data_IF_946921580200
#
_entry.id   IF_946921580200
#
_cell.length_a   1.000
_cell.length_b   1.000
_cell.length_c   1.000
_cell.angle_alpha   90.00
_cell.angle_beta   90.00
_cell.angle_gamma   90.00
#
_symmetry.space_group_name_H-M   'P 1'
#
loop_
_entity.id
_entity.type
_entity.pdbx_description
1 polymer ?
#
# COMPACT_ATOMS: atom_id res chain seq x y z
N UNK A 1 -50.00 55.47 -37.77
CA UNK A 1 -49.28 53.58 -37.75
C UNK A 1 -47.95 53.39 -35.97
N UNK A 2 -48.55 53.23 -35.40
CA UNK A 2 -47.47 53.17 -34.54
C UNK A 2 -46.52 51.47 -34.33
N UNK A 3 -45.32 51.88 -34.54
CA UNK A 3 -44.49 50.76 -34.76
C UNK A 3 -44.27 50.24 -33.35
N UNK A 4 -44.29 49.42 -32.43
CA UNK A 4 -44.16 48.67 -31.10
C UNK A 4 -42.80 48.24 -31.37
N UNK A 5 -41.80 48.48 -30.84
CA UNK A 5 -40.21 48.02 -30.38
C UNK A 5 -40.54 46.45 -29.59
N UNK A 6 -40.19 45.93 -30.39
CA UNK A 6 -40.04 44.57 -29.45
C UNK A 6 -39.14 44.52 -28.67
N UNK A 7 -39.09 45.07 -27.32
CA UNK A 7 -38.11 44.37 -26.32
C UNK A 7 -37.68 43.19 -25.97
N UNK A 8 -37.05 42.23 -26.37
CA UNK A 8 -36.71 40.71 -25.96
C UNK A 8 -35.72 41.25 -24.68
N UNK A 9 -36.27 41.30 -24.11
CA UNK A 9 -35.46 40.78 -22.67
C UNK A 9 -34.93 39.40 -22.52
N UNK A 10 -33.51 39.26 -22.61
CA UNK A 10 -32.47 38.47 -22.58
C UNK A 10 -32.79 37.59 -21.01
N UNK A 11 -33.37 36.97 -20.68
CA UNK A 11 -33.88 35.93 -19.34
C UNK A 11 -31.98 35.37 -19.45
N UNK A 12 -31.62 35.49 -18.89
CA UNK A 12 -30.33 34.32 -18.52
C UNK A 12 -30.72 34.12 -17.79
N UNK A 13 -30.81 32.53 -18.40
CA UNK A 13 -31.14 31.38 -17.27
C UNK A 13 -29.57 30.84 -17.17
N UNK A 14 -29.41 31.71 -15.50
CA UNK A 14 -28.64 31.10 -14.73
C UNK A 14 -28.45 29.56 -14.64
N UNK A 15 -27.93 29.06 -14.82
CA UNK A 15 -28.18 27.41 -14.58
C UNK A 15 -26.93 27.46 -13.30
N UNK A 16 -27.57 27.01 -12.13
CA UNK A 16 -26.89 26.77 -10.77
C UNK A 16 -26.58 25.74 -11.20
N UNK A 17 -25.05 25.44 -11.30
CA UNK A 17 -24.11 24.38 -11.46
C UNK A 17 -23.85 23.73 -10.06
N UNK A 18 -24.04 23.28 -9.92
CA UNK A 18 -23.50 22.22 -8.26
C UNK A 18 -22.24 22.02 -8.52
N UNK A 19 -21.11 22.99 -8.12
CA UNK A 19 -19.91 22.45 -7.72
C UNK A 19 -19.79 21.53 -6.97
N UNK A 20 -19.63 20.42 -7.21
CA UNK A 20 -19.58 18.83 -6.05
C UNK A 20 -18.21 19.10 -6.37
N UNK A 21 -17.43 20.08 -5.19
CA UNK A 21 -16.03 19.60 -4.59
C UNK A 21 -15.94 18.43 -4.25
N UNK A 22 -15.72 17.55 -5.24
CA UNK A 22 -14.90 15.55 -4.80
C UNK A 22 -14.11 15.98 -4.06
N UNK A 23 -14.39 15.93 -2.92
CA UNK A 23 -13.06 15.94 -1.79
C UNK A 23 -12.21 14.33 -1.40
N UNK A 24 -10.86 14.84 -2.05
CA UNK A 24 -9.43 14.50 -1.94
C UNK A 24 -9.93 13.22 -1.44
N UNK A 25 -10.12 12.50 -2.35
CA UNK A 25 -9.51 10.87 -1.46
C UNK A 25 -8.17 10.57 -1.24
N UNK A 26 -8.14 11.58 -0.29
CA UNK A 26 -6.41 10.80 0.23
C UNK A 26 -6.66 9.21 0.68
N UNK A 27 -7.33 8.46 -0.05
CA UNK A 27 -6.90 7.01 1.00
C UNK A 27 -5.90 6.64 1.35
N UNK A 28 -5.99 6.44 2.89
CA UNK A 28 -5.31 5.69 3.88
C UNK A 28 -5.38 4.87 3.32
N UNK A 29 -4.57 3.98 2.46
CA UNK A 29 -3.79 2.58 2.11
C UNK A 29 -3.57 2.13 3.72
N UNK A 30 -4.46 1.46 4.19
CA UNK A 30 -4.38 0.68 5.44
C UNK A 30 -3.92 -0.69 5.37
N UNK A 31 -2.50 -0.55 5.02
CA UNK A 31 -1.27 -1.73 4.27
C UNK A 31 -1.31 -2.63 5.73
N UNK A 32 -1.77 -3.66 5.59
CA UNK A 32 -2.12 -4.66 6.34
C UNK A 32 -0.94 -4.87 7.54
N UNK A 33 -0.93 -5.03 8.42
CA UNK A 33 0.10 -5.05 9.85
C UNK A 33 0.35 -6.83 9.55
N UNK A 34 1.50 -7.35 8.93
CA UNK A 34 1.95 -8.68 8.86
C UNK A 34 1.35 -9.63 9.77
N UNK A 35 0.99 -10.57 8.80
CA UNK A 35 0.60 -11.96 9.30
C UNK A 35 1.51 -12.54 10.09
N UNK A 36 1.05 -12.68 11.45
CA UNK A 36 2.02 -13.51 12.19
C UNK A 36 2.09 -15.39 11.83
N UNK A 37 3.65 -15.38 11.23
CA UNK A 37 4.42 -16.24 11.05
C UNK A 37 5.32 -16.88 12.24
N UNK A 38 5.46 -18.16 11.92
CA UNK A 38 6.76 -18.71 12.93
C UNK A 38 7.75 -18.44 12.56
N UNK A 39 8.62 -17.15 13.16
CA UNK A 39 9.48 -15.84 12.74
C UNK A 39 10.97 -16.43 13.01
N UNK A 40 10.35 -17.14 14.09
CA UNK A 40 11.99 -17.84 15.04
C UNK A 40 12.07 -19.09 14.37
N UNK A 41 13.57 -19.71 13.87
CA UNK A 41 14.00 -20.94 13.24
C UNK A 41 15.50 -21.26 13.52
N UNK A 42 16.13 -22.51 14.15
CA UNK A 42 17.63 -22.58 14.38
C UNK A 42 18.27 -21.14 15.03
N UNK A 43 17.34 -20.39 15.76
CA UNK A 43 18.79 -19.48 16.24
C UNK A 43 18.41 -18.00 15.31
N UNK A 44 17.98 -18.30 13.68
CA UNK A 44 17.03 -17.22 12.97
C UNK A 44 15.74 -16.46 13.58
N UNK A 45 15.73 -15.35 13.57
CA UNK A 45 14.47 -14.35 13.64
C UNK A 45 13.93 -13.39 12.45
N UNK A 46 13.03 -13.71 11.89
CA UNK A 46 12.52 -13.29 10.28
C UNK A 46 11.11 -12.05 11.23
N UNK A 47 11.53 -11.12 11.34
CA UNK A 47 10.37 -9.97 11.97
C UNK A 47 9.49 -9.49 10.68
N UNK A 48 8.58 -9.31 10.14
CA UNK A 48 7.99 -8.48 9.05
C UNK A 48 7.75 -7.26 9.47
N UNK A 49 8.11 -6.14 8.72
CA UNK A 49 8.18 -4.80 9.14
C UNK A 49 6.55 -4.00 8.47
N UNK A 50 5.91 -3.20 9.44
CA UNK A 50 4.77 -2.71 8.62
C UNK A 50 5.05 -2.12 7.07
N UNK A 51 4.41 -2.63 5.97
CA UNK A 51 4.82 -2.08 5.10
C UNK A 51 4.47 -1.14 4.43
N UNK A 52 6.00 0.24 3.78
CA UNK A 52 6.44 1.19 3.37
C UNK A 52 5.07 1.73 1.96
N UNK A 53 4.64 2.66 1.98
CA UNK A 53 3.99 3.53 0.67
C UNK A 53 5.18 3.99 0.04
N UNK A 54 5.45 3.79 -0.92
CA UNK A 54 6.58 4.08 -1.76
C UNK A 54 5.98 4.86 -3.12
N UNK A 55 6.37 6.16 -3.28
CA UNK A 55 5.86 6.80 -4.39
C UNK A 55 5.29 6.02 -5.57
N UNK A 56 3.85 6.28 -5.85
CA UNK A 56 3.21 5.47 -7.19
C UNK A 56 2.73 4.27 -7.04
N UNK A 57 2.74 3.37 -7.23
CA UNK A 57 2.08 1.79 -7.19
C UNK A 57 2.95 0.84 -6.96
N UNK A 58 3.68 1.31 -5.47
CA UNK A 58 4.97 0.69 -4.96
C UNK A 58 4.41 0.47 -3.23
N UNK A 59 4.74 -0.66 -2.93
CA UNK A 59 4.56 -0.65 -1.65
C UNK A 59 6.15 -1.29 -1.24
N UNK A 60 6.81 -0.82 -0.36
CA UNK A 60 7.96 -1.78 0.33
C UNK A 60 7.62 -2.87 1.36
N UNK A 61 7.64 -4.35 1.37
CA UNK A 61 7.37 -5.28 2.33
C UNK A 61 8.53 -5.91 2.77
N UNK A 62 9.02 -4.98 3.88
CA UNK A 62 10.50 -4.99 4.55
C UNK A 62 10.58 -6.11 5.53
N UNK A 63 11.80 -6.63 5.48
CA UNK A 63 11.96 -7.64 6.63
C UNK A 63 12.87 -7.51 7.36
N UNK A 64 13.02 -7.91 8.64
CA UNK A 64 14.36 -7.68 9.19
C UNK A 64 14.56 -8.93 10.05
N UNK A 65 15.71 -9.48 9.41
CA UNK A 65 16.47 -10.68 9.98
C UNK A 65 17.59 -10.50 10.58
N UNK A 66 17.54 -11.63 12.15
CA UNK A 66 18.76 -11.58 12.88
C UNK A 66 18.93 -13.02 13.05
N UNK A 67 20.07 -13.09 12.94
CA UNK A 67 20.69 -14.82 13.04
C UNK A 67 21.78 -14.67 14.06
N UNK A 68 21.91 -15.93 14.89
CA UNK A 68 22.72 -15.93 15.84
C UNK A 68 24.15 -16.68 14.99
N UNK A 69 25.35 -16.02 14.75
CA UNK A 69 26.87 -16.63 14.19
C UNK A 69 26.70 -16.87 12.97
N UNK A 70 27.09 -17.49 12.52
CA UNK A 70 27.38 -18.06 10.85
C UNK A 70 26.81 -18.67 10.09
N UNK A 71 25.77 -18.47 9.63
CA UNK A 71 24.42 -19.23 8.76
C UNK A 71 24.18 -18.60 7.32
N UNK A 72 23.37 -19.55 6.54
CA UNK A 72 22.95 -18.95 5.03
C UNK A 72 21.44 -19.06 5.01
N UNK A 73 20.54 -18.34 5.35
CA UNK A 73 19.55 -18.08 5.04
C UNK A 73 18.87 -18.14 4.24
N UNK A 74 17.76 -19.09 3.79
CA UNK A 74 16.58 -18.42 2.60
C UNK A 74 15.25 -18.02 2.90
N UNK A 75 14.64 -17.08 2.99
CA UNK A 75 13.69 -16.31 3.16
C UNK A 75 12.54 -16.95 2.08
N UNK A 76 11.38 -17.06 2.27
CA UNK A 76 10.26 -16.95 1.32
C UNK A 76 8.69 -16.35 2.13
N UNK A 77 8.76 -14.90 1.21
CA UNK A 77 7.59 -13.94 1.44
C UNK A 77 6.72 -14.16 0.87
N UNK A 78 5.39 -14.25 1.19
CA UNK A 78 4.17 -14.16 0.64
C UNK A 78 3.30 -13.06 0.64
N UNK A 79 2.96 -12.27 -0.39
CA UNK A 79 2.24 -10.93 -0.08
C UNK A 79 0.87 -11.51 -0.65
N UNK A 80 -0.23 -11.19 0.07
CA UNK A 80 -1.69 -11.32 -0.11
C UNK A 80 -2.17 -9.92 0.14
N UNK A 81 -3.43 -9.79 -0.97
CA UNK A 81 -4.40 -8.70 -0.97
C UNK A 81 -4.67 -8.49 0.97
N UNK A 82 -4.85 -7.50 1.04
CA UNK A 82 -6.17 -7.10 2.44
C UNK A 82 -7.30 -6.72 1.94
N UNK A 83 -8.33 -7.78 1.69
CA UNK A 83 -9.75 -6.87 1.22
C UNK A 83 -10.21 -7.75 2.53
N UNK A 84 -11.05 -6.53 2.55
CA UNK A 84 -11.72 -6.33 3.96
C UNK A 84 -13.44 -7.22 3.70
N UNK A 85 -13.61 -8.50 3.43
CA UNK A 85 -14.87 -9.20 3.27
C UNK A 85 -14.61 -10.52 3.00
N UNK A 86 -15.95 -11.04 2.24
CA UNK A 86 -16.34 -12.84 2.25
C UNK A 86 -14.98 -13.57 1.18
N UNK A 87 -14.34 -12.19 0.46
CA UNK A 87 -13.49 -12.76 -0.61
C UNK A 87 -12.37 -13.53 0.01
N UNK A 88 -11.57 -14.11 -0.93
CA UNK A 88 -10.48 -14.76 -0.41
C UNK A 88 -9.07 -13.93 -0.59
N UNK A 89 -7.97 -13.80 0.31
CA UNK A 89 -7.18 -12.87 0.04
C UNK A 89 -6.48 -13.41 -0.95
N UNK A 90 -6.30 -12.27 -2.30
CA UNK A 90 -5.54 -13.13 -3.43
C UNK A 90 -4.38 -12.81 -3.39
N UNK A 91 -3.79 -13.83 -3.92
CA UNK A 91 -1.59 -13.84 -3.81
C UNK A 91 -1.61 -12.42 -4.60
N UNK A 92 -0.75 -11.31 -4.14
CA UNK A 92 -0.24 -10.54 -4.94
C UNK A 92 1.19 -11.06 -5.50
N UNK A 93 2.06 -11.49 -4.80
CA UNK A 93 3.18 -11.59 -5.07
C UNK A 93 3.98 -12.92 -4.20
N UNK A 94 5.15 -13.30 -4.53
CA UNK A 94 5.76 -14.04 -4.02
C UNK A 94 7.36 -13.80 -3.98
N UNK A 95 8.28 -14.02 -3.46
CA UNK A 95 9.58 -13.27 -2.95
C UNK A 95 10.44 -14.28 -2.42
N UNK A 96 11.37 -14.73 -2.79
CA UNK A 96 12.70 -15.30 -2.30
C UNK A 96 14.04 -14.37 -1.79
N UNK A 97 14.48 -14.29 -0.63
CA UNK A 97 15.42 -13.58 -0.59
C UNK A 97 16.66 -14.44 -0.13
N UNK A 98 17.93 -14.73 -0.31
CA UNK A 98 19.45 -15.24 0.19
C UNK A 98 20.05 -14.38 1.27
N UNK A 99 20.77 -14.85 2.49
CA UNK A 99 20.93 -13.47 2.88
C UNK A 99 22.18 -14.72 4.17
N UNK A 100 23.38 -14.15 4.00
CA UNK A 100 24.11 -14.81 4.92
C UNK A 100 24.91 -13.81 6.30
N UNK A 101 24.77 -14.87 7.46
CA UNK A 101 25.67 -13.86 8.46
C UNK A 101 26.18 -14.73 8.88
N UNK A 102 27.36 -13.88 9.30
CA UNK A 102 28.97 -14.01 10.19
C UNK A 102 28.38 -14.14 11.10
N UNK A 103 29.69 -14.02 12.20
CA UNK A 103 29.58 -14.23 14.03
C UNK A 103 29.72 -12.48 14.64
N UNK A 104 29.86 -11.48 13.46
CA UNK A 104 29.83 -10.05 13.87
C UNK A 104 28.99 -9.75 13.43
N UNK A 105 27.68 -10.07 12.74
CA UNK A 105 26.56 -9.88 12.08
C UNK A 105 25.51 -9.33 12.78
N UNK A 106 25.12 -8.19 12.68
CA UNK A 106 24.16 -7.88 13.12
C UNK A 106 22.63 -7.61 12.40
N UNK A 107 21.37 -7.81 13.47
CA UNK A 107 20.53 -7.89 12.32
C UNK A 107 19.94 -6.79 10.89
N UNK A 108 19.82 -7.47 9.76
CA UNK A 108 20.01 -7.10 8.89
C UNK A 108 18.26 -6.55 8.03
N UNK A 109 17.86 -5.18 7.60
CA UNK A 109 16.55 -5.35 6.82
C UNK A 109 16.88 -5.45 5.85
N UNK A 110 15.86 -6.31 4.96
CA UNK A 110 15.65 -6.30 3.45
C UNK A 110 14.65 -5.81 3.32
N UNK A 111 14.45 -5.11 1.87
CA UNK A 111 13.99 -4.27 1.10
C UNK A 111 13.24 -5.16 0.16
#
# INVERSE_FOLDING_TARGET
MSNTQKNHSTRAKVALVPVLSLGMFGGFLALAAPANAETSRYGCTVDPLDPEDLSGDKVDFSIKVDCNGEKSVEIRQWIYENERGHHHDDRLAERTVSVDFDRHDDATTIH
#
